data_IF_666310456340
#
_entry.id   IF_666310456340
#
_cell.length_a   1.000
_cell.length_b   1.000
_cell.length_c   1.000
_cell.angle_alpha   90.00
_cell.angle_beta   90.00
_cell.angle_gamma   90.00
#
_symmetry.space_group_name_H-M   'P 1'
#
loop_
_entity.id
_entity.type
_entity.pdbx_description
1 polymer ?
#
# COMPACT_ATOMS: atom_id res chain seq x y z
N UNK A 1 4.08 6.05 5.26
CA UNK A 1 4.63 7.82 4.53
C UNK A 1 4.78 6.89 2.98
N UNK A 2 4.03 6.89 1.77
CA UNK A 2 4.11 6.72 0.66
C UNK A 2 5.40 7.50 -0.20
N UNK A 3 5.89 6.61 -0.98
CA UNK A 3 7.14 7.57 -1.97
C UNK A 3 6.40 8.55 -2.72
N UNK A 4 6.86 9.56 -3.21
CA UNK A 4 6.82 10.14 -4.23
C UNK A 4 5.79 9.55 -5.78
N UNK A 5 6.30 8.65 -6.07
CA UNK A 5 5.50 7.82 -6.95
C UNK A 5 3.86 7.52 -6.59
N UNK A 6 3.91 7.13 -4.85
CA UNK A 6 2.80 6.97 -4.88
C UNK A 6 2.12 8.04 -4.48
N UNK A 7 2.29 9.46 -4.54
CA UNK A 7 1.91 10.41 -3.99
C UNK A 7 0.62 11.08 -5.51
N UNK A 8 0.33 10.34 -5.92
CA UNK A 8 -1.01 10.81 -7.26
C UNK A 8 -1.71 11.49 -6.63
N UNK A 9 -2.22 11.84 -5.49
CA UNK A 9 -3.27 13.12 -4.81
C UNK A 9 -2.68 14.22 -4.54
N UNK A 10 -1.10 14.52 -4.46
CA UNK A 10 -0.90 15.13 -4.28
C UNK A 10 -0.10 15.96 -5.95
N UNK A 11 0.34 14.94 -6.89
CA UNK A 11 0.26 15.53 -8.17
C UNK A 11 -0.55 15.89 -8.68
N UNK A 12 -2.03 15.59 -8.82
CA UNK A 12 -3.42 16.07 -9.16
C UNK A 12 -3.83 17.43 -8.59
N UNK A 13 -3.56 17.57 -7.17
CA UNK A 13 -4.72 18.57 -6.49
C UNK A 13 -3.38 19.84 -5.75
N UNK A 14 -2.41 19.24 -5.66
CA UNK A 14 -1.60 20.36 -4.97
C UNK A 14 -1.47 20.18 -3.76
N UNK A 15 -2.31 19.24 -2.89
CA UNK A 15 -2.40 18.76 -1.58
C UNK A 15 -1.40 17.76 -0.90
N UNK A 16 -0.28 18.37 -0.38
CA UNK A 16 0.47 17.01 -0.01
C UNK A 16 0.33 16.46 1.49
N UNK A 17 -0.77 16.96 2.78
CA UNK A 17 -1.21 16.33 3.91
C UNK A 17 -1.16 14.72 3.68
N UNK A 18 -1.06 14.33 4.45
CA UNK A 18 -0.80 12.64 4.81
C UNK A 18 -1.97 11.53 5.01
N UNK A 19 -3.49 12.57 5.14
CA UNK A 19 -4.65 12.09 4.84
C UNK A 19 -5.36 13.14 3.88
N UNK A 20 -6.07 12.16 2.95
CA UNK A 20 -7.24 12.67 2.01
C UNK A 20 -7.30 12.00 0.69
N UNK A 21 -8.55 11.93 0.27
CA UNK A 21 -9.13 11.25 -0.74
C UNK A 21 -9.47 12.28 -2.15
N UNK A 22 -8.86 12.30 -3.14
CA UNK A 22 -9.52 13.44 -4.05
C UNK A 22 -10.72 12.82 -5.08
N UNK A 23 -11.81 13.07 -5.22
CA UNK A 23 -13.13 12.68 -5.69
C UNK A 23 -12.80 13.74 -7.05
N UNK A 24 -12.70 12.81 -8.33
CA UNK A 24 -13.27 13.90 -9.77
C UNK A 24 -14.16 13.19 -9.98
N UNK A 25 -15.26 14.08 -10.41
CA UNK A 25 -16.42 13.95 -11.35
C UNK A 25 -16.08 14.71 -12.75
N UNK A 26 -17.17 14.52 -13.60
CA UNK A 26 -17.21 15.49 -14.90
C UNK A 26 -17.50 16.86 -14.39
N UNK A 27 -18.01 17.18 -13.20
CA UNK A 27 -18.34 18.71 -13.52
C UNK A 27 -17.58 19.20 -12.29
N UNK A 28 -17.16 18.68 -11.39
CA UNK A 28 -16.76 18.79 -10.12
C UNK A 28 -15.47 18.03 -9.85
N UNK A 29 -14.03 18.55 -8.81
CA UNK A 29 -13.63 18.22 -7.76
C UNK A 29 -13.04 18.10 -6.73
N UNK A 30 -13.30 17.27 -5.58
CA UNK A 30 -13.60 17.85 -4.17
C UNK A 30 -12.38 16.60 -3.42
N UNK A 31 -11.78 17.31 -2.32
CA UNK A 31 -10.71 16.65 -1.95
C UNK A 31 -11.63 16.44 -0.10
N UNK A 32 -11.31 14.97 0.07
CA UNK A 32 -12.31 15.43 1.37
C UNK A 32 -10.70 14.85 2.44
N UNK A 33 -11.08 15.37 3.29
CA UNK A 33 -9.87 15.38 4.72
C UNK A 33 -10.23 15.50 5.53
N UNK A 34 -9.07 15.44 6.30
CA UNK A 34 -9.55 15.02 7.93
C UNK A 34 -9.01 16.63 9.03
N UNK A 35 -9.87 16.73 10.19
CA UNK A 35 -9.29 18.30 10.72
C UNK A 35 -7.88 18.56 11.21
N UNK A 36 -7.17 17.84 10.81
CA UNK A 36 -5.57 17.98 11.06
C UNK A 36 -4.99 19.02 9.86
N UNK A 37 -6.16 19.03 8.60
CA UNK A 37 -5.21 19.48 7.55
C UNK A 37 -6.13 20.44 6.84
N UNK A 38 -7.27 20.92 7.57
CA UNK A 38 -8.08 21.81 7.09
C UNK A 38 -7.59 23.06 6.35
N UNK A 39 -6.46 23.74 7.34
CA UNK A 39 -6.40 24.98 6.79
C UNK A 39 -4.88 25.18 5.87
N UNK A 40 -4.05 23.77 6.16
CA UNK A 40 -3.28 23.59 4.87
C UNK A 40 -3.50 23.74 3.62
N UNK A 41 -4.91 22.35 3.62
CA UNK A 41 -6.08 21.77 2.42
C UNK A 41 -6.52 23.05 1.61
N UNK A 42 -7.26 24.28 2.17
CA UNK A 42 -7.61 24.99 2.21
C UNK A 42 -6.54 26.09 1.45
N UNK A 43 -5.51 26.32 1.48
CA UNK A 43 -3.94 26.71 1.15
C UNK A 43 -3.87 26.31 0.02
N UNK A 44 -3.45 25.24 0.04
CA UNK A 44 -2.98 24.04 -1.29
C UNK A 44 -3.80 23.94 -2.44
N UNK A 45 -5.32 24.31 -1.73
CA UNK A 45 -6.10 23.85 -3.10
C UNK A 45 -6.71 25.05 -4.22
N UNK A 46 -6.20 26.32 -4.06
CA UNK A 46 -6.75 27.59 -3.85
C UNK A 46 -6.28 27.75 -5.63
N UNK A 47 -5.14 27.10 -5.46
CA UNK A 47 -4.07 27.33 -7.44
C UNK A 47 -5.36 26.28 -8.38
N UNK A 48 -5.31 25.40 -7.85
CA UNK A 48 -6.22 23.89 -8.78
C UNK A 48 -7.81 24.32 -8.66
N UNK A 49 -8.49 25.28 -7.78
CA UNK A 49 -10.10 25.15 -7.86
C UNK A 49 -10.71 24.41 -7.61
N UNK A 50 -9.93 22.88 -6.74
CA UNK A 50 -10.51 22.02 -5.64
C UNK A 50 -11.26 22.00 -4.50
N UNK A 51 -12.25 21.86 -4.53
CA UNK A 51 -13.13 22.17 -3.26
C UNK A 51 -12.58 21.08 -2.21
N UNK A 52 -12.62 21.65 -0.94
CA UNK A 52 -12.28 20.80 0.74
C UNK A 52 -13.51 20.79 0.88
N UNK A 53 -13.44 19.26 1.37
CA UNK A 53 -14.31 18.89 1.77
C UNK A 53 -14.01 18.02 3.01
N UNK A 54 -14.99 18.50 4.64
CA UNK A 54 -14.18 18.17 6.00
C UNK A 54 -15.23 17.00 6.11
N UNK A 55 -14.47 15.93 6.69
CA UNK A 55 -14.40 14.58 6.38
C UNK A 55 -15.76 13.71 7.79
N UNK A 56 -15.13 14.80 8.70
CA UNK A 56 -16.15 14.81 9.44
C UNK A 56 -17.30 15.05 10.19
N UNK A 57 -17.25 16.19 9.34
CA UNK A 57 -18.78 17.33 9.03
C UNK A 57 -19.53 17.40 8.32
N UNK A 58 -18.71 16.80 7.24
CA UNK A 58 -19.82 17.28 5.42
C UNK A 58 -20.30 15.55 5.32
N UNK A 59 -20.70 15.73 3.98
CA UNK A 59 -20.72 14.24 3.63
C UNK A 59 -19.81 13.31 3.01
N UNK A 60 -20.08 11.91 3.34
CA UNK A 60 -19.17 10.87 2.97
C UNK A 60 -18.90 10.76 1.68
N UNK A 61 -18.08 10.18 0.77
CA UNK A 61 -17.67 9.97 -0.49
C UNK A 61 -18.58 9.38 -0.95
N UNK A 62 -19.09 7.73 -0.49
CA UNK A 62 -20.15 7.30 -0.64
C UNK A 62 -21.56 8.50 -1.14
N UNK A 63 -22.18 8.76 0.09
CA UNK A 63 -23.52 9.77 0.01
C UNK A 63 -22.96 10.57 -0.95
N UNK A 64 -22.02 11.21 -1.10
CA UNK A 64 -21.70 12.73 -2.26
C UNK A 64 -21.92 12.07 -3.56
N UNK A 65 -21.42 10.33 -4.17
CA UNK A 65 -21.56 9.92 -5.47
C UNK A 65 -23.00 10.18 -5.66
N UNK A 66 -23.50 9.39 -4.70
CA UNK A 66 -24.90 8.86 -4.90
C UNK A 66 -25.85 9.79 -5.31
N UNK A 67 -25.66 11.14 -4.42
CA UNK A 67 -26.01 12.28 -4.52
C UNK A 67 -25.73 12.86 -6.36
N UNK A 68 -24.79 12.56 -6.61
CA UNK A 68 -23.99 13.28 -7.90
C UNK A 68 -24.05 12.74 -9.52
N UNK A 69 -24.00 11.13 -9.33
CA UNK A 69 -23.93 9.74 -9.89
C UNK A 69 -25.41 9.75 -10.60
N UNK A 70 -25.62 9.90 -11.94
CA UNK A 70 -26.41 9.13 -12.46
C UNK A 70 -26.79 7.40 -12.21
N UNK A 71 -27.92 6.74 -12.31
CA UNK A 71 -27.94 5.20 -12.17
C UNK A 71 -26.99 4.63 -13.30
N UNK A 72 -26.73 5.13 -14.67
CA UNK A 72 -25.84 4.57 -15.67
C UNK A 72 -24.66 4.55 -15.34
N UNK A 73 -23.90 5.76 -14.03
CA UNK A 73 -22.53 6.32 -13.99
C UNK A 73 -21.89 5.20 -13.31
N UNK A 74 -20.93 5.14 -13.21
CA UNK A 74 -19.89 3.99 -12.16
C UNK A 74 -18.72 4.87 -11.80
N UNK A 75 -18.41 4.87 -10.31
CA UNK A 75 -17.21 5.94 -9.97
C UNK A 75 -15.96 4.43 -10.35
N UNK A 76 -14.91 5.07 -10.75
CA UNK A 76 -14.27 4.29 -11.47
C UNK A 76 -12.76 4.30 -9.85
N UNK A 77 -12.16 3.41 -9.33
CA UNK A 77 -11.31 2.73 -8.03
C UNK A 77 -10.29 2.14 -8.73
N UNK A 78 -9.11 2.55 -8.39
CA UNK A 78 -7.97 1.61 -8.02
C UNK A 78 -7.81 0.27 -6.96
N UNK A 79 -8.08 -0.99 -7.67
CA UNK A 79 -8.30 -2.10 -6.93
C UNK A 79 -6.82 -2.39 -5.90
N UNK A 80 -5.67 -2.09 -6.25
CA UNK A 80 -4.66 -1.41 -5.27
C UNK A 80 -4.74 -0.73 -3.85
N UNK A 81 -5.84 0.12 -4.04
CA UNK A 81 -5.59 1.39 -2.77
C UNK A 81 -7.13 1.20 -2.40
N UNK A 82 -8.49 0.21 -2.98
CA UNK A 82 -9.51 1.00 -2.39
C UNK A 82 -9.87 -0.99 -1.13
N UNK A 83 -9.80 -0.72 -0.22
CA UNK A 83 -9.92 -1.65 0.85
C UNK A 83 -11.48 -2.46 0.77
N UNK A 84 -11.88 -3.65 1.31
CA UNK A 84 -13.03 -4.47 1.38
C UNK A 84 -14.27 -3.43 2.10
N UNK A 85 -13.61 -3.14 2.43
CA UNK A 85 -15.14 -2.25 3.84
C UNK A 85 -15.19 -0.85 3.03
N UNK A 86 -14.18 -0.33 2.43
CA UNK A 86 -14.41 0.88 1.46
C UNK A 86 -16.03 0.46 0.21
N UNK A 87 -15.13 -0.41 -0.26
CA UNK A 87 -16.22 -1.20 -1.60
C UNK A 87 -17.49 -1.56 -1.17
N UNK A 88 -17.50 -2.10 0.32
CA UNK A 88 -18.98 -2.59 0.72
C UNK A 88 -19.75 -1.10 1.37
N UNK A 89 -18.65 -0.04 1.46
CA UNK A 89 -19.19 1.42 1.70
C UNK A 89 -20.25 2.16 0.46
N UNK A 90 -19.51 1.89 -0.10
CA UNK A 90 -20.04 2.37 -1.87
C UNK A 90 -21.37 1.85 -2.12
N UNK A 91 -21.37 0.18 -2.31
CA UNK A 91 -21.99 -0.67 -2.77
C UNK A 91 -23.93 -0.50 -1.41
N UNK A 92 -23.59 0.06 -0.03
CA UNK A 92 -24.87 0.40 0.60
C UNK A 92 -25.23 1.38 0.36
N UNK A 93 -24.02 2.63 -0.11
CA UNK A 93 -25.06 3.75 -0.81
C UNK A 93 -25.46 3.78 -1.84
N UNK A 94 -25.14 2.44 -3.18
CA UNK A 94 -25.77 1.97 -4.36
C UNK A 94 -24.96 3.01 -5.06
N UNK A 95 -23.98 2.88 -4.87
CA UNK A 95 -22.86 3.52 -5.74
C UNK A 95 -22.15 2.60 -6.60
N UNK A 96 -22.69 2.51 -7.92
CA UNK A 96 -21.82 1.29 -9.08
C UNK A 96 -20.14 1.28 -9.11
N UNK A 97 -19.36 0.72 -8.67
CA UNK A 97 -18.21 0.87 -9.12
C UNK A 97 -17.71 -0.44 -9.95
N UNK A 98 -16.41 0.06 -10.73
CA UNK A 98 -15.87 -0.62 -11.26
C UNK A 98 -14.21 -0.58 -11.18
N UNK A 99 -13.33 -1.29 -10.80
CA UNK A 99 -12.00 -1.40 -11.00
C UNK A 99 -11.30 -0.67 -12.05
N UNK A 100 -10.30 -0.01 -12.39
CA UNK A 100 -9.48 -0.12 -13.37
C UNK A 100 -7.96 0.09 -12.84
N UNK A 101 -7.12 -0.67 -13.19
CA UNK A 101 -6.05 -1.55 -12.63
C UNK A 101 -5.10 -0.54 -13.19
N UNK A 102 -4.91 0.55 -14.21
CA UNK A 102 -4.15 1.20 -15.22
C UNK A 102 -5.01 2.69 -14.84
N UNK A 103 -5.58 2.54 -14.02
CA UNK A 103 -6.59 4.32 -13.65
C UNK A 103 -5.06 5.16 -13.18
N UNK A 104 -4.44 4.50 -12.13
CA UNK A 104 -3.34 5.16 -11.16
C UNK A 104 -1.96 5.56 -12.07
N UNK A 105 -1.42 4.78 -13.11
CA UNK A 105 -1.03 5.02 -13.92
C UNK A 105 -0.80 5.87 -14.91
N UNK A 106 -2.11 5.87 -15.58
CA UNK A 106 -2.75 6.46 -16.79
C UNK A 106 -2.86 8.56 -16.13
N UNK A 107 -3.31 8.37 -14.63
CA UNK A 107 -3.10 9.81 -14.05
C UNK A 107 -1.76 10.73 -14.45
N UNK A 108 -0.77 10.11 -14.10
CA UNK A 108 -0.05 10.78 -13.91
C UNK A 108 0.96 11.42 -15.55
N UNK A 109 0.39 10.94 -16.52
CA UNK A 109 0.34 11.41 -17.50
C UNK A 109 1.96 11.47 -18.15
N UNK A 110 2.34 10.52 -17.61
CA UNK A 110 3.73 9.66 -17.61
C UNK A 110 5.04 10.78 -17.23
N UNK A 111 4.55 11.00 -15.95
CA UNK A 111 5.40 12.33 -15.01
C UNK A 111 5.62 11.35 -13.64
N UNK A 112 4.78 10.21 -13.61
CA UNK A 112 5.45 9.51 -12.31
C UNK A 112 6.54 9.55 -11.89
N UNK A 113 7.34 9.92 -10.78
CA UNK A 113 8.38 9.95 -10.17
C UNK A 113 9.14 8.75 -9.89
N UNK A 114 9.88 7.74 -10.31
CA UNK A 114 10.14 6.40 -10.06
C UNK A 114 10.34 6.17 -8.52
N UNK A 115 10.78 4.98 -8.16
CA UNK A 115 10.97 4.42 -6.87
C UNK A 115 12.73 4.24 -6.50
N UNK A 116 12.75 4.86 -5.52
CA UNK A 116 13.97 4.86 -5.10
C UNK A 116 15.13 4.00 -5.32
N UNK A 117 16.14 4.21 -5.87
CA UNK A 117 17.18 2.64 -6.38
C UNK A 117 17.99 2.77 -5.01
N UNK A 118 17.44 2.91 -4.13
CA UNK A 118 18.95 2.54 -2.71
C UNK A 118 18.40 1.21 -2.14
N UNK A 119 20.02 0.57 -2.15
CA UNK A 119 20.28 -0.64 -1.80
C UNK A 119 19.79 -0.85 -0.26
N UNK A 120 19.46 -1.85 -0.41
CA UNK A 120 18.64 -2.54 1.14
C UNK A 120 20.31 -3.32 2.41
N UNK A 121 20.10 -2.99 3.01
CA UNK A 121 21.61 -3.25 4.13
C UNK A 121 21.14 -3.76 5.48
N UNK A 122 21.76 -4.60 6.17
CA UNK A 122 21.31 -5.72 7.06
C UNK A 122 21.70 -4.74 8.43
N UNK A 123 20.45 -4.42 9.73
CA UNK A 123 19.95 -4.49 10.41
C UNK A 123 20.83 -5.42 11.41
N UNK A 124 21.92 -5.06 12.04
CA UNK A 124 22.84 -6.09 12.72
C UNK A 124 21.53 -6.75 14.26
N UNK A 125 21.67 -8.26 14.21
CA UNK A 125 21.15 -8.78 15.18
C UNK A 125 21.73 -8.45 16.32
N UNK A 126 22.54 -7.47 17.33
CA UNK A 126 23.30 -7.04 18.04
C UNK A 126 22.51 -5.78 18.13
N UNK A 127 21.34 -5.23 17.43
CA UNK A 127 20.50 -3.92 17.39
C UNK A 127 19.37 -4.66 17.50
N UNK A 128 18.96 -5.55 16.62
CA UNK A 128 17.28 -5.72 16.34
C UNK A 128 17.36 -6.97 17.45
N UNK A 129 18.40 -7.61 18.63
CA UNK A 129 17.89 -8.30 19.69
C UNK A 129 17.32 -9.59 19.45
N UNK A 130 17.15 -9.99 17.92
CA UNK A 130 16.62 -11.23 17.59
C UNK A 130 16.73 -11.60 16.39
N UNK A 131 16.66 -13.14 15.75
CA UNK A 131 17.67 -13.27 14.51
C UNK A 131 16.36 -13.87 14.00
N UNK A 132 16.51 -13.13 12.11
CA UNK A 132 15.26 -13.57 11.47
C UNK A 132 14.53 -15.07 11.78
N UNK A 133 15.65 -16.25 11.64
CA UNK A 133 14.97 -17.20 11.69
C UNK A 133 13.62 -17.39 13.24
N UNK A 134 14.54 -16.98 14.22
CA UNK A 134 13.85 -17.02 14.98
C UNK A 134 12.02 -15.97 15.47
N UNK A 135 12.38 -14.94 14.11
CA UNK A 135 11.01 -14.24 13.99
C UNK A 135 10.40 -14.68 13.13
N UNK A 136 10.66 -15.22 12.33
CA UNK A 136 10.02 -16.17 11.01
C UNK A 136 8.99 -17.96 11.77
N UNK A 137 10.22 -18.43 12.38
CA UNK A 137 9.61 -19.31 13.67
C UNK A 137 8.30 -18.80 14.09
N UNK A 138 8.61 -18.19 15.04
CA UNK A 138 7.23 -17.12 15.91
C UNK A 138 6.29 -17.15 15.15
N UNK A 139 6.36 -16.29 13.61
CA UNK A 139 5.36 -16.44 12.52
C UNK A 139 4.35 -17.92 12.11
N UNK A 140 5.38 -18.54 11.88
CA UNK A 140 4.77 -19.56 11.21
C UNK A 140 3.84 -20.82 12.65
N UNK A 141 4.52 -20.61 13.92
CA UNK A 141 3.46 -21.06 15.18
C UNK A 141 2.13 -20.25 14.85
N UNK A 142 2.44 -19.02 15.12
CA UNK A 142 1.52 -17.99 15.09
C UNK A 142 0.22 -18.59 13.78
N UNK A 143 0.40 -18.37 12.65
CA UNK A 143 -0.65 -18.63 11.95
C UNK A 143 -1.13 -20.51 12.08
N UNK A 144 -0.20 -21.52 12.00
CA UNK A 144 0.03 -22.51 12.82
C UNK A 144 -1.55 -23.21 13.59
N UNK A 145 -1.19 -21.70 14.76
CA UNK A 145 -2.16 -21.96 15.89
C UNK A 145 -3.66 -21.44 15.40
N UNK A 146 -3.99 -20.89 14.35
CA UNK A 146 -4.88 -20.20 13.60
C UNK A 146 -5.44 -21.03 12.60
N UNK A 147 -5.05 -22.51 12.19
CA UNK A 147 -5.45 -23.00 11.27
C UNK A 147 -4.52 -22.58 9.84
N UNK A 148 -4.05 -21.69 9.72
CA UNK A 148 -3.71 -21.01 8.48
C UNK A 148 -2.68 -22.02 7.67
N UNK A 149 -2.38 -21.54 6.69
CA UNK A 149 -1.06 -22.47 5.52
C UNK A 149 -0.41 -21.58 5.48
N UNK A 150 -0.36 -20.11 5.57
CA UNK A 150 0.68 -19.22 5.31
C UNK A 150 0.41 -17.84 5.91
N UNK A 151 1.47 -16.81 6.09
CA UNK A 151 1.07 -15.27 6.92
C UNK A 151 1.72 -14.44 6.03
N UNK A 152 0.78 -13.76 5.40
CA UNK A 152 1.61 -12.57 4.56
C UNK A 152 1.60 -11.29 5.71
N UNK A 153 2.60 -10.77 5.50
CA UNK A 153 3.05 -9.11 6.18
C UNK A 153 3.58 -8.57 4.97
N UNK A 154 2.58 -7.10 5.39
CA UNK A 154 2.66 -6.27 4.45
C UNK A 154 3.02 -5.01 4.67
N UNK A 155 2.73 -4.33 5.82
CA UNK A 155 3.45 -3.75 6.39
C UNK A 155 4.91 -3.39 6.57
N UNK A 156 5.38 -1.90 5.89
CA UNK A 156 6.72 -2.30 5.61
C UNK A 156 7.99 -2.36 6.75
N UNK A 157 6.95 -1.89 7.99
CA UNK A 157 7.85 -1.46 9.05
C UNK A 157 7.98 -3.12 9.27
N UNK A 158 7.50 -3.80 9.46
CA UNK A 158 7.12 -5.63 9.94
C UNK A 158 7.75 -6.26 8.84
N UNK A 159 7.92 -6.48 7.95
CA UNK A 159 8.92 -6.87 6.97
C UNK A 159 10.51 -6.29 6.89
N UNK A 160 10.41 -5.06 7.33
CA UNK A 160 11.47 -4.51 8.03
C UNK A 160 12.23 -5.28 9.29
N UNK A 161 11.24 -5.57 9.99
CA UNK A 161 11.25 -6.09 11.63
C UNK A 161 11.49 -7.32 11.17
N UNK A 162 10.90 -8.55 10.63
CA UNK A 162 11.43 -9.49 10.52
C UNK A 162 12.22 -9.94 9.96
N UNK A 163 12.46 -9.51 9.14
CA UNK A 163 13.74 -9.48 7.76
C UNK A 163 14.90 -9.06 8.34
N UNK A 164 14.44 -8.24 9.47
CA UNK A 164 16.21 -7.31 9.58
C UNK A 164 17.09 -6.97 8.68
N UNK A 165 15.93 -6.12 7.81
CA UNK A 165 16.82 -5.66 6.53
C UNK A 165 15.79 -4.12 6.97
N UNK A 166 16.80 -3.33 6.00
CA UNK A 166 16.50 -1.60 6.25
C UNK A 166 16.82 -1.12 5.22
N UNK A 167 15.74 -0.27 4.59
CA UNK A 167 16.11 0.34 3.09
C UNK A 167 15.60 1.84 3.29
N UNK A 168 15.71 2.92 1.77
CA UNK A 168 15.52 4.31 2.04
C UNK A 168 14.48 4.65 1.58
N UNK A 169 13.48 3.77 1.05
CA UNK A 169 12.16 4.05 0.27
C UNK A 169 11.39 5.10 0.54
N UNK A 170 11.44 5.68 1.94
CA UNK A 170 10.76 6.82 2.45
C UNK A 170 11.34 7.48 3.55
N UNK A 171 10.98 8.85 3.49
CA UNK A 171 12.00 9.74 3.72
C UNK A 171 12.21 9.78 5.51
N UNK A 172 13.26 9.48 6.13
CA UNK A 172 12.89 9.45 7.36
C UNK A 172 12.53 8.63 7.96
N UNK A 173 12.10 7.30 7.05
CA UNK A 173 12.12 6.19 7.60
C UNK A 173 12.56 4.70 6.40
N UNK A 174 13.35 4.29 7.95
CA UNK A 174 14.36 3.11 7.24
C UNK A 174 13.41 1.71 6.93
N UNK A 175 12.31 2.00 5.90
CA UNK A 175 12.35 0.70 5.41
C UNK A 175 11.83 0.74 3.75
N UNK A 176 11.52 -0.31 3.35
CA UNK A 176 11.77 -0.49 1.46
C UNK A 176 10.23 -1.07 0.96
N UNK A 177 9.87 -1.09 -0.24
CA UNK A 177 8.85 -1.27 -0.29
C UNK A 177 8.97 -3.07 -0.51
N UNK A 178 7.86 -3.63 -0.19
CA UNK A 178 8.15 -5.11 0.05
C UNK A 178 6.54 -5.66 0.26
N UNK A 179 6.65 -7.11 0.49
CA UNK A 179 5.80 -7.61 0.76
C UNK A 179 6.87 -8.85 1.00
N UNK A 180 6.04 -9.79 2.25
CA UNK A 180 6.98 -11.10 2.74
C UNK A 180 5.72 -12.54 2.58
N UNK A 181 5.66 -13.30 2.20
CA UNK A 181 4.84 -14.58 2.54
C UNK A 181 5.66 -15.74 3.36
N UNK A 182 5.16 -16.12 4.42
CA UNK A 182 5.65 -17.20 5.24
C UNK A 182 5.09 -18.41 5.19
N UNK A 183 5.15 -19.50 4.64
CA UNK A 183 4.63 -20.37 4.46
C UNK A 183 4.98 -21.46 5.43
N UNK A 184 4.56 -22.60 5.45
CA UNK A 184 4.73 -23.77 6.46
C UNK A 184 6.32 -23.90 6.02
N UNK A 185 7.40 -24.34 4.88
CA UNK A 185 8.13 -24.45 4.80
C UNK A 185 9.31 -23.19 4.08
N UNK A 186 8.94 -22.43 3.73
CA UNK A 186 9.25 -21.47 2.66
C UNK A 186 8.69 -20.22 3.24
N UNK A 187 9.83 -19.28 3.19
CA UNK A 187 9.58 -17.70 3.09
C UNK A 187 9.74 -17.23 1.76
N UNK A 188 9.34 -16.42 1.30
CA UNK A 188 9.27 -15.19 -0.16
C UNK A 188 9.45 -13.59 -0.02
N UNK A 189 10.27 -13.19 0.13
CA UNK A 189 10.43 -11.88 -0.04
C UNK A 189 9.82 -11.16 -1.40
N UNK A 190 9.53 -10.08 -1.52
CA UNK A 190 8.53 -9.88 -2.75
C UNK A 190 9.34 -8.20 -2.85
N UNK A 191 10.65 -7.61 -3.95
CA UNK A 191 10.73 -6.69 -3.56
C UNK A 191 11.56 -6.41 -4.78
N UNK A 192 11.88 -4.88 -5.56
CA UNK A 192 12.90 -4.55 -6.39
C UNK A 192 13.83 -5.24 -6.05
N UNK A 193 14.25 -6.27 -7.58
CA UNK A 193 15.73 -7.04 -6.90
C UNK A 193 16.39 -6.40 -7.45
N UNK A 194 16.72 -5.31 -7.89
CA UNK A 194 17.93 -4.16 -8.36
C UNK A 194 18.40 -3.85 -7.12
N UNK A 195 17.54 -3.83 -5.78
CA UNK A 195 17.56 -3.19 -4.17
C UNK A 195 18.70 -4.42 -3.62
N UNK A 196 18.64 -5.70 -4.25
CA UNK A 196 19.82 -6.65 -3.50
C UNK A 196 21.09 -6.82 -3.83
N UNK A 197 21.53 -6.72 -3.02
CA UNK A 197 23.67 -6.54 -3.62
C UNK A 197 23.96 -8.08 -3.25
N UNK A 198 24.64 -8.58 -3.37
CA UNK A 198 25.41 -9.88 -3.11
C UNK A 198 25.62 -10.02 -1.58
N UNK A 199 26.06 -9.20 -1.27
CA UNK A 199 25.73 -9.37 0.70
C UNK A 199 24.01 -9.53 0.54
N UNK A 200 22.97 -8.92 0.61
CA UNK A 200 22.07 -9.23 0.99
C UNK A 200 21.16 -10.68 0.45
N UNK A 201 21.92 -10.94 -0.96
CA UNK A 201 21.51 -12.27 -1.25
C UNK A 201 21.83 -13.49 -0.41
N UNK A 202 23.15 -13.02 -0.07
CA UNK A 202 23.97 -14.04 0.99
C UNK A 202 23.06 -14.65 2.38
N UNK A 203 22.50 -13.13 2.58
CA UNK A 203 22.26 -13.18 3.90
C UNK A 203 20.99 -13.62 3.98
N UNK A 204 20.04 -13.18 2.94
CA UNK A 204 18.29 -13.72 2.75
C UNK A 204 18.07 -15.26 2.67
N UNK A 205 19.63 -16.16 1.74
CA UNK A 205 19.74 -17.30 1.44
C UNK A 205 20.24 -18.33 2.67
N UNK A 206 21.06 -17.78 3.71
CA UNK A 206 21.49 -18.00 4.68
C UNK A 206 20.24 -18.02 6.13
N UNK A 207 19.36 -16.93 5.88
CA UNK A 207 17.96 -17.11 6.59
C UNK A 207 16.67 -17.93 6.02
N UNK A 208 16.87 -18.68 4.80
CA UNK A 208 15.69 -19.61 4.03
C UNK A 208 15.06 -18.58 3.60
N UNK A 209 15.00 -17.51 3.05
CA UNK A 209 14.39 -16.55 2.33
C UNK A 209 14.63 -16.75 0.94
N UNK A 210 13.53 -16.78 0.07
CA UNK A 210 13.21 -16.41 -1.58
C UNK A 210 13.34 -15.45 -1.43
N UNK A 211 13.72 -14.83 -2.85
CA UNK A 211 13.66 -13.09 -3.06
C UNK A 211 12.88 -13.59 -4.73
N UNK A 212 11.84 -12.79 -4.65
CA UNK A 212 10.77 -12.46 -5.91
C UNK A 212 10.93 -11.60 -6.02
N UNK A 213 10.46 -10.63 -7.77
CA UNK A 213 10.45 -9.50 -8.03
C UNK A 213 9.26 -9.04 -7.55
N UNK A 214 8.99 -7.56 -7.13
CA UNK A 214 7.90 -7.04 -6.23
C UNK A 214 6.71 -7.30 -7.09
N UNK A 215 6.79 -6.82 -8.42
CA UNK A 215 5.87 -7.24 -9.14
C UNK A 215 4.97 -8.65 -9.03
N UNK A 216 5.63 -9.26 -9.25
CA UNK A 216 5.29 -10.69 -9.21
C UNK A 216 4.19 -11.13 -7.75
N UNK A 217 3.68 -10.45 -6.69
CA UNK A 217 3.06 -10.54 -5.42
C UNK A 217 2.01 -11.07 -5.98
N UNK A 218 1.25 -10.45 -6.82
CA UNK A 218 -0.27 -10.12 -7.22
C UNK A 218 -0.65 -12.04 -7.68
N UNK A 219 0.85 -11.94 -8.62
CA UNK A 219 0.67 -13.16 -9.24
C UNK A 219 1.14 -14.73 -8.41
N UNK A 220 1.74 -14.15 -7.67
CA UNK A 220 1.93 -15.33 -6.58
C UNK A 220 0.91 -15.65 -5.83
N UNK A 221 -0.05 -14.53 -5.42
CA UNK A 221 -0.92 -14.96 -4.40
C UNK A 221 -1.72 -16.20 -5.40
N UNK A 222 -2.10 -15.39 -6.78
CA UNK A 222 -3.53 -16.21 -7.59
C UNK A 222 -2.99 -17.27 -7.60
N UNK A 223 -2.07 -18.05 -8.04
CA UNK A 223 -1.08 -19.16 -8.49
C UNK A 223 -0.77 -20.36 -7.45
N UNK A 224 -0.25 -19.79 -6.19
CA UNK A 224 0.39 -20.15 -4.97
C UNK A 224 -0.64 -20.35 -3.76
N UNK A 225 -1.59 -19.51 -3.71
CA UNK A 225 -2.24 -19.35 -1.97
C UNK A 225 -3.93 -19.08 -2.34
N UNK A 226 -4.49 -19.06 -3.33
CA UNK A 226 -5.79 -19.15 -3.91
C UNK A 226 -6.75 -19.99 -3.17
N UNK A 227 -6.14 -20.98 -3.09
CA UNK A 227 -7.10 -22.33 -1.90
C UNK A 227 -6.43 -22.47 -0.53
N UNK A 228 -5.47 -21.58 -0.39
CA UNK A 228 -5.33 -21.49 0.95
C UNK A 228 -5.42 -20.58 1.99
N UNK A 229 -5.80 -21.01 3.86
CA UNK A 229 -6.04 -20.12 4.73
C UNK A 229 -5.10 -18.82 4.74
N UNK A 230 -4.87 -17.88 4.18
CA UNK A 230 -3.31 -16.84 4.75
C UNK A 230 -4.53 -16.11 5.62
N UNK A 231 -3.22 -16.15 6.52
CA UNK A 231 -3.42 -14.76 7.42
C UNK A 231 -3.03 -13.65 7.13
N UNK A 232 -3.79 -12.39 7.56
CA UNK A 232 -3.28 -11.17 7.32
C UNK A 232 -3.20 -10.31 8.63
N UNK A 233 -2.25 -9.65 8.72
CA UNK A 233 -1.64 -9.01 9.70
C UNK A 233 -2.67 -7.82 10.17
#
# INVERSE_FOLDING_TARGET
YPADCFCLRSFLSGFDGSNGTLVVTKNDAALWTDSRYYLQAAEQLKPSGIRMVKQESECSIPEFLASVLNPENVAALDPWTTSLSEETEYKRAGVKIAYDENLYESLWFGKQPKMSDSKLFVHSEKYSGESVKSKIEKCRKFFASRNADAMLVSTLDEVAWVTNLRGADALCTPIFYSYLIIEKEKSTLFVDTDKITDEISEYLRANAINVAQYSLFAQYLRENLSESQVLLE
#
